data_IF_733985507577
#
_entry.id   IF_733985507577
#
_cell.length_a   1.000
_cell.length_b   1.000
_cell.length_c   1.000
_cell.angle_alpha   90.00
_cell.angle_beta   90.00
_cell.angle_gamma   90.00
#
_symmetry.space_group_name_H-M   'P 1'
#
loop_
_entity.id
_entity.type
_entity.pdbx_description
1 polymer ?
#
# COMPACT_ATOMS: atom_id res chain seq x y z
N UNK A 1 -23.53 3.99 7.98
CA UNK A 1 -23.05 4.04 6.62
C UNK A 1 -25.02 4.41 6.16
N UNK A 2 -24.93 4.79 5.39
CA UNK A 2 -26.25 4.91 4.89
C UNK A 2 -26.77 4.78 3.15
N UNK A 3 -27.43 4.26 2.47
CA UNK A 3 -27.91 3.42 1.49
C UNK A 3 -27.20 3.97 0.17
N UNK A 4 -26.56 5.25 0.91
CA UNK A 4 -26.22 6.31 -0.92
C UNK A 4 -24.45 6.21 -0.90
N UNK A 5 -24.42 5.45 0.66
CA UNK A 5 -22.61 5.16 0.66
C UNK A 5 -22.35 3.32 -0.24
N UNK A 6 -23.19 2.88 -0.21
CA UNK A 6 -23.19 1.41 -1.08
C UNK A 6 -22.94 1.84 -2.58
N UNK A 7 -23.25 2.59 -3.44
CA UNK A 7 -23.33 3.04 -4.65
C UNK A 7 -21.77 3.79 -5.12
N UNK A 8 -21.27 3.96 -4.16
CA UNK A 8 -19.80 4.52 -4.01
C UNK A 8 -18.81 3.66 -4.38
N UNK A 9 -18.41 2.32 -3.97
CA UNK A 9 -17.80 1.02 -4.18
C UNK A 9 -18.01 0.64 -5.23
N UNK A 10 -19.38 0.72 -5.64
CA UNK A 10 -19.58 0.05 -6.82
C UNK A 10 -19.22 0.86 -8.03
N UNK A 11 -19.54 2.34 -8.08
CA UNK A 11 -18.94 3.09 -8.99
C UNK A 11 -17.14 2.93 -8.83
N UNK A 12 -16.59 3.10 -8.52
CA UNK A 12 -15.28 2.62 -8.22
C UNK A 12 -15.09 1.59 -9.00
N UNK A 13 -15.31 0.64 -8.66
CA UNK A 13 -15.24 -1.09 -9.38
C UNK A 13 -15.38 -0.93 -10.93
N UNK A 14 -16.58 -0.43 -11.22
CA UNK A 14 -17.05 -0.32 -12.67
C UNK A 14 -16.23 0.65 -13.58
N UNK A 15 -15.13 1.63 -12.55
CA UNK A 15 -14.44 3.07 -13.04
C UNK A 15 -15.74 4.08 -13.40
N UNK A 16 -16.95 3.87 -13.25
CA UNK A 16 -17.49 5.25 -13.22
C UNK A 16 -18.10 6.58 -12.71
N UNK A 17 -16.80 5.85 -11.37
CA UNK A 17 -16.95 6.90 -9.98
C UNK A 17 -16.42 8.44 -10.77
N UNK A 18 -17.24 9.28 -10.28
CA UNK A 18 -17.28 10.56 -11.10
C UNK A 18 -15.57 11.01 -10.70
N UNK A 19 -14.70 11.25 -11.76
CA UNK A 19 -13.49 11.98 -11.90
C UNK A 19 -13.07 12.83 -12.42
N UNK A 20 -12.27 13.66 -13.19
CA UNK A 20 -12.15 14.77 -13.92
C UNK A 20 -11.64 13.99 -15.14
N UNK A 21 -10.47 13.27 -14.79
CA UNK A 21 -10.15 12.46 -16.04
C UNK A 21 -11.80 11.81 -17.17
N UNK A 22 -12.86 11.22 -16.32
CA UNK A 22 -13.43 11.27 -17.14
C UNK A 22 -14.47 12.27 -17.29
N UNK A 23 -14.91 13.37 -17.00
CA UNK A 23 -15.76 14.20 -17.34
C UNK A 23 -14.74 15.19 -18.56
N UNK A 24 -13.58 15.47 -18.15
CA UNK A 24 -12.76 16.27 -19.08
C UNK A 24 -11.89 15.62 -20.41
N UNK A 25 -12.55 14.10 -20.83
CA UNK A 25 -11.56 13.56 -21.90
C UNK A 25 -11.59 14.35 -22.67
N UNK A 26 -12.46 15.05 -23.10
CA UNK A 26 -12.13 15.77 -24.07
C UNK A 26 -12.22 17.40 -24.45
N UNK A 27 -12.08 17.73 -23.06
CA UNK A 27 -10.72 19.12 -23.07
C UNK A 27 -9.93 19.65 -23.42
N UNK A 28 -9.91 20.68 -24.22
CA UNK A 28 -8.81 21.26 -24.59
C UNK A 28 -7.82 21.75 -23.81
N UNK A 29 -8.14 22.25 -22.70
CA UNK A 29 -7.42 22.42 -21.65
C UNK A 29 -6.48 21.09 -20.71
N UNK A 30 -5.31 20.61 -20.51
CA UNK A 30 -4.85 20.02 -19.90
C UNK A 30 -5.33 19.74 -18.28
N UNK A 31 -4.79 20.96 -17.99
CA UNK A 31 -5.46 21.02 -16.66
C UNK A 31 -6.46 21.02 -15.86
N UNK A 32 -7.55 20.85 -16.41
CA UNK A 32 -9.12 20.67 -16.37
C UNK A 32 -9.25 18.84 -16.00
N UNK A 33 -8.47 18.00 -16.13
CA UNK A 33 -7.86 16.88 -15.78
C UNK A 33 -7.72 16.44 -14.32
N UNK A 34 -6.59 17.45 -13.88
CA UNK A 34 -5.65 17.25 -12.66
C UNK A 34 -6.79 16.89 -11.30
N UNK A 35 -6.53 16.45 -10.56
CA UNK A 35 -6.79 15.80 -9.45
C UNK A 35 -7.64 17.53 -8.57
N UNK A 36 -8.74 17.85 -8.41
CA UNK A 36 -9.48 18.12 -7.15
C UNK A 36 -8.66 18.57 -6.27
N UNK A 37 -7.89 17.72 -5.72
CA UNK A 37 -7.56 17.73 -4.36
C UNK A 37 -5.80 18.28 -4.04
N UNK A 38 -5.42 17.37 -5.15
CA UNK A 38 -3.99 17.08 -4.94
C UNK A 38 -3.43 18.15 -6.06
N UNK A 39 -3.93 18.40 -7.02
CA UNK A 39 -3.87 19.30 -8.08
C UNK A 39 -2.28 18.97 -9.06
N UNK A 40 -1.78 17.92 -8.40
CA UNK A 40 -0.17 16.93 -9.49
C UNK A 40 -0.30 16.02 -10.21
N UNK A 41 -1.30 15.20 -10.68
CA UNK A 41 -1.74 14.36 -11.81
C UNK A 41 -3.20 14.45 -11.52
N UNK A 42 -3.16 13.54 -12.81
CA UNK A 42 -4.40 13.77 -13.30
C UNK A 42 -5.58 12.82 -12.64
N UNK A 43 -6.67 13.31 -12.51
CA UNK A 43 -7.75 12.90 -11.17
C UNK A 43 -8.40 11.26 -12.04
N UNK A 44 -7.39 10.25 -11.75
CA UNK A 44 -8.33 9.03 -12.27
C UNK A 44 -8.89 8.02 -10.98
N UNK A 45 -9.80 7.41 -11.03
CA UNK A 45 -10.00 6.41 -9.92
C UNK A 45 -8.51 6.00 -9.40
N UNK A 46 -7.19 5.69 -10.34
CA UNK A 46 -6.35 4.96 -9.46
C UNK A 46 -5.39 5.65 -8.83
N UNK A 47 -5.51 7.47 -9.49
CA UNK A 47 -4.75 8.29 -8.14
C UNK A 47 -5.08 8.80 -7.00
N UNK A 48 -6.23 9.22 -7.49
CA UNK A 48 -7.13 9.18 -5.94
C UNK A 48 -6.71 8.13 -4.76
N UNK A 49 -6.87 6.59 -4.91
CA UNK A 49 -7.32 6.02 -4.48
C UNK A 49 -5.87 4.99 -4.10
N UNK A 50 -4.72 5.48 -4.85
CA UNK A 50 -3.58 4.58 -4.66
C UNK A 50 -2.05 5.55 -4.52
N UNK A 51 -2.31 7.34 -4.74
CA UNK A 51 -1.76 7.92 -4.97
C UNK A 51 -1.68 9.26 -4.51
N UNK A 52 -2.66 9.78 -4.56
CA UNK A 52 -3.36 11.31 -3.82
C UNK A 52 -2.74 11.49 -2.28
N UNK A 53 -1.97 12.55 -2.54
CA UNK A 53 -1.52 12.73 -0.77
C UNK A 53 -2.93 13.48 -0.24
N UNK A 54 -3.16 14.09 -0.63
CA UNK A 54 -4.83 14.32 0.09
C UNK A 54 -5.17 13.21 0.78
N UNK A 55 -5.37 12.14 0.29
CA UNK A 55 -5.91 10.44 0.78
C UNK A 55 -5.03 9.81 1.70
N UNK A 56 -3.86 10.52 1.56
CA UNK A 56 -3.02 9.63 1.99
C UNK A 56 -2.85 9.02 3.62
N UNK A 57 -3.05 10.24 4.38
CA UNK A 57 -3.51 9.50 6.09
C UNK A 57 -4.52 8.10 6.21
N UNK A 58 -5.59 8.51 5.19
CA UNK A 58 -6.80 7.23 5.19
C UNK A 58 -6.13 5.99 4.76
N UNK A 59 -5.33 6.45 3.36
CA UNK A 59 -4.53 5.16 2.88
C UNK A 59 -3.55 4.36 3.69
N UNK A 60 -2.61 5.25 4.74
CA UNK A 60 -1.61 4.50 5.59
C UNK A 60 -3.01 4.18 6.92
N UNK A 61 -3.59 4.67 7.29
CA UNK A 61 -4.49 3.87 8.13
C UNK A 61 -5.18 2.56 7.92
N UNK A 62 -5.90 2.89 6.54
CA UNK A 62 -6.13 1.36 5.75
C UNK A 62 -5.27 0.51 6.05
N UNK A 63 -3.74 0.82 5.75
CA UNK A 63 -2.73 0.10 5.91
C UNK A 63 -2.56 -0.89 6.74
N UNK A 64 -2.07 0.37 7.80
CA UNK A 64 -1.91 -0.19 9.48
C UNK A 64 -2.92 -1.22 9.96
N UNK A 65 -4.72 -0.77 9.66
CA UNK A 65 -5.37 -1.35 10.14
C UNK A 65 -5.31 -3.00 9.53
N UNK A 66 -4.79 -3.37 8.31
CA UNK A 66 -4.69 -4.69 7.09
C UNK A 66 -3.14 -5.16 8.36
N UNK A 67 -2.33 -4.61 8.69
CA UNK A 67 -1.66 -4.98 9.06
C UNK A 67 -1.40 -5.70 10.32
N UNK A 68 -2.30 -4.65 11.41
CA UNK A 68 -2.64 -5.28 12.77
C UNK A 68 -2.93 -6.62 12.65
N UNK A 69 -4.08 -7.37 11.89
CA UNK A 69 -4.72 -7.86 11.63
C UNK A 69 -3.82 -8.78 11.19
N UNK A 70 -3.24 -8.88 10.33
CA UNK A 70 -1.70 -9.84 10.11
C UNK A 70 -1.28 -9.89 11.40
N UNK A 71 -0.60 -8.81 11.67
CA UNK A 71 0.11 -9.80 13.15
C UNK A 71 -0.68 -10.97 14.24
N UNK A 72 -2.06 -10.48 14.57
CA UNK A 72 -2.61 -11.18 15.78
C UNK A 72 -2.47 -12.23 14.71
N UNK A 73 -3.09 -12.47 14.00
CA UNK A 73 -3.06 -13.64 13.25
C UNK A 73 -1.61 -14.72 13.21
N UNK A 74 -1.00 -14.12 13.20
CA UNK A 74 0.45 -14.69 13.07
C UNK A 74 0.77 -14.76 14.87
N UNK A 75 0.77 -13.83 15.81
CA UNK A 75 0.72 -14.52 17.04
C UNK A 75 -0.16 -15.78 17.43
N UNK A 76 -1.37 -15.78 16.95
CA UNK A 76 -2.71 -16.68 17.49
C UNK A 76 -1.82 -18.10 16.58
N UNK A 77 -1.06 -17.79 15.68
CA UNK A 77 -0.44 -19.11 15.31
C UNK A 77 0.83 -19.66 15.47
N UNK A 78 1.37 -18.73 15.67
CA UNK A 78 2.74 -18.57 16.65
C UNK A 78 3.00 -18.34 18.12
N UNK A 79 2.06 -19.17 18.77
CA UNK A 79 2.20 -18.28 20.26
C UNK A 79 4.22 -18.43 21.01
N UNK A 80 4.47 -17.44 20.71
CA UNK A 80 6.25 -17.01 21.62
C UNK A 80 7.02 -16.67 20.51
N UNK A 81 6.15 -16.39 19.35
CA UNK A 81 7.13 -15.57 18.04
C UNK A 81 7.33 -14.32 18.31
N UNK A 82 7.95 -13.91 17.96
CA UNK A 82 8.35 -12.39 18.40
C UNK A 82 8.28 -11.47 16.95
N UNK A 83 7.34 -11.28 17.37
CA UNK A 83 6.51 -9.67 15.65
C UNK A 83 6.81 -8.48 16.02
N UNK A 84 7.47 -7.73 15.10
CA UNK A 84 8.35 -6.84 15.45
C UNK A 84 7.51 -6.03 13.98
N UNK A 85 6.71 -4.56 14.34
CA UNK A 85 6.12 -3.55 13.34
C UNK A 85 7.13 -2.25 13.24
N UNK A 86 7.20 -1.79 12.04
CA UNK A 86 7.71 -0.46 11.62
C UNK A 86 9.34 -0.27 11.98
N UNK A 87 9.60 -1.67 12.66
CA UNK A 87 11.49 -1.16 12.86
C UNK A 87 12.37 -0.80 11.73
N UNK A 88 12.69 0.45 11.74
CA UNK A 88 13.81 0.52 11.23
C UNK A 88 15.48 -0.32 11.04
N UNK A 89 15.32 -0.95 10.09
CA UNK A 89 16.75 -1.79 10.11
C UNK A 89 17.99 -1.29 9.33
N UNK A 90 19.20 -1.24 9.48
CA UNK A 90 19.60 -1.00 8.79
C UNK A 90 20.52 -1.80 8.23
N UNK A 91 21.05 -1.57 6.83
CA UNK A 91 21.41 -3.05 6.38
C UNK A 91 23.29 -2.78 6.17
N UNK A 92 24.39 -3.71 5.97
CA UNK A 92 25.99 -3.68 5.80
C UNK A 92 26.25 -2.50 4.90
N UNK A 93 25.52 -2.08 4.13
CA UNK A 93 25.65 -1.03 3.25
C UNK A 93 25.35 0.36 3.41
N UNK A 94 25.07 0.65 4.93
CA UNK A 94 24.35 1.98 5.60
C UNK A 94 22.66 1.95 5.35
N UNK A 95 22.01 1.17 4.15
CA UNK A 95 20.93 1.31 3.79
C UNK A 95 19.62 1.54 4.61
N UNK A 96 19.04 2.85 5.30
CA UNK A 96 18.44 2.36 6.24
C UNK A 96 16.85 1.61 5.49
N UNK A 97 16.33 0.34 6.11
CA UNK A 97 15.37 -0.35 5.24
C UNK A 97 14.52 -0.07 6.65
N UNK A 98 12.95 -0.21 6.08
CA UNK A 98 11.35 -0.21 6.94
C UNK A 98 10.95 -1.12 6.63
N UNK A 99 10.72 -2.21 7.06
CA UNK A 99 9.87 -3.30 6.84
C UNK A 99 8.66 -3.41 7.24
N UNK A 100 7.18 -2.88 6.92
CA UNK A 100 6.13 -3.00 7.86
C UNK A 100 6.32 -4.10 9.47
N UNK A 101 5.94 -5.44 8.64
CA UNK A 101 6.41 -6.18 9.61
C UNK A 101 7.27 -7.33 9.73
N UNK A 102 8.01 -7.63 10.93
CA UNK A 102 9.06 -9.01 10.64
C UNK A 102 8.46 -9.80 11.79
N UNK A 103 8.47 -11.41 11.31
CA UNK A 103 8.53 -11.96 12.06
C UNK A 103 9.56 -13.30 12.55
N UNK A 104 9.94 -13.27 13.75
CA UNK A 104 11.19 -14.29 13.78
C UNK A 104 10.66 -15.26 14.56
N UNK A 105 11.05 -16.60 13.80
CA UNK A 105 10.79 -17.89 14.73
C UNK A 105 12.10 -18.24 14.74
N UNK A 106 12.33 -19.54 15.53
CA UNK A 106 13.54 -19.76 16.03
C UNK A 106 14.45 -20.67 14.72
N UNK A 107 13.96 -20.69 13.60
CA UNK A 107 14.54 -21.48 12.55
C UNK A 107 14.46 -20.22 11.63
N UNK A 108 13.57 -20.03 11.52
CA UNK A 108 13.47 -18.62 10.18
C UNK A 108 12.99 -16.68 10.42
N UNK A 109 13.53 -16.04 9.78
CA UNK A 109 13.12 -14.85 9.65
C UNK A 109 11.87 -14.43 8.55
N UNK A 110 10.32 -13.71 8.36
CA UNK A 110 10.12 -13.66 7.53
C UNK A 110 9.61 -12.10 7.73
N UNK A 111 10.52 -11.07 6.52
CA UNK A 111 9.94 -10.11 6.40
C UNK A 111 8.50 -9.79 5.42
N UNK A 112 7.89 -9.05 6.11
CA UNK A 112 6.35 -9.26 5.57
C UNK A 112 6.05 -8.16 5.29
N UNK A 113 5.38 -7.37 4.10
CA UNK A 113 5.13 -6.25 3.39
C UNK A 113 4.07 -6.42 3.14
N UNK A 114 3.10 -5.11 3.39
CA UNK A 114 1.28 -5.00 3.28
C UNK A 114 1.24 -4.49 2.55
N UNK A 115 0.53 -5.16 1.58
CA UNK A 115 0.12 -4.09 0.16
C UNK A 115 -1.41 -4.37 -0.13
N UNK A 116 -2.19 -2.81 0.22
CA UNK A 116 -3.23 -2.66 0.07
C UNK A 116 -4.19 -1.98 -1.36
N UNK A 117 -3.77 -2.85 -2.19
CA UNK A 117 -4.14 -2.17 -3.46
C UNK A 117 -5.85 -2.14 -3.74
N UNK A 118 -6.17 -0.79 -4.77
CA UNK A 118 -7.97 -0.54 -5.12
C UNK A 118 -7.95 -1.91 -5.59
N UNK A 119 -7.43 -2.30 -7.12
CA UNK A 119 -7.92 -3.27 -8.19
C UNK A 119 -6.78 -4.21 -7.95
N UNK A 120 -7.08 -5.85 -7.78
CA UNK A 120 -6.17 -7.06 -7.77
C UNK A 120 -5.58 -7.23 -9.52
N UNK A 121 -6.91 -6.43 -10.33
CA UNK A 121 -6.17 -6.49 -11.58
C UNK A 121 -5.24 -5.66 -12.40
N UNK A 122 -4.96 -4.68 -11.75
CA UNK A 122 -3.79 -3.13 -11.77
C UNK A 122 -2.80 -3.91 -11.95
N UNK A 123 -1.91 -3.67 -13.39
CA UNK A 123 -0.92 -4.61 -13.81
C UNK A 123 0.21 -3.74 -13.31
N UNK A 124 -0.02 -2.92 -12.80
CA UNK A 124 0.80 -1.82 -11.77
C UNK A 124 0.87 -2.48 -10.04
N UNK A 125 0.59 -3.45 -9.66
CA UNK A 125 0.66 -3.81 -8.32
C UNK A 125 1.75 -4.80 -8.39
N UNK A 126 1.92 -5.69 -9.51
CA UNK A 126 2.85 -6.75 -9.85
C UNK A 126 4.09 -5.71 -9.65
N UNK A 127 4.39 -4.79 -10.44
CA UNK A 127 5.61 -3.92 -10.30
C UNK A 127 5.74 -3.45 -8.97
N UNK A 128 5.00 -2.86 -8.28
CA UNK A 128 4.58 -2.42 -7.18
C UNK A 128 5.53 -3.64 -6.09
N UNK A 129 4.95 -4.93 -6.14
CA UNK A 129 5.57 -5.77 -5.71
C UNK A 129 6.70 -6.48 -5.94
N UNK A 130 7.65 -5.93 -6.94
CA UNK A 130 8.76 -6.49 -7.51
C UNK A 130 9.66 -5.20 -6.84
N UNK A 131 9.49 -3.93 -7.12
CA UNK A 131 10.50 -3.17 -6.26
C UNK A 131 10.36 -3.75 -4.76
N UNK A 132 9.45 -3.96 -4.31
CA UNK A 132 9.01 -3.99 -2.43
C UNK A 132 10.36 -5.70 -2.26
N UNK A 133 9.79 -6.27 -3.75
CA UNK A 133 10.70 -7.70 -3.33
C UNK A 133 12.55 -7.28 -3.48
N UNK A 134 12.82 -6.71 -4.10
CA UNK A 134 13.72 -6.07 -4.49
C UNK A 134 14.82 -5.70 -3.49
N UNK A 135 13.72 -4.69 -2.36
CA UNK A 135 14.31 -3.32 -1.09
C UNK A 135 14.32 -4.83 0.05
N UNK A 136 13.55 -5.81 -0.25
CA UNK A 136 13.43 -6.80 0.87
C UNK A 136 14.52 -8.15 0.56
N UNK A 137 14.83 -8.62 -0.17
CA UNK A 137 16.08 -9.51 -0.84
C UNK A 137 17.28 -8.84 -0.40
N UNK A 138 17.57 -7.19 -0.20
CA UNK A 138 18.81 -7.49 0.42
C UNK A 138 18.91 -7.25 1.95
N UNK A 139 17.81 -7.27 2.64
CA UNK A 139 17.44 -7.53 4.48
C UNK A 139 17.62 -9.53 4.40
N UNK A 140 17.68 -9.90 4.05
CA UNK A 140 18.03 -11.43 3.68
C UNK A 140 19.63 -11.86 3.54
N UNK A 141 20.93 -11.27 3.63
CA UNK A 141 21.90 -11.24 3.66
C UNK A 141 22.18 -11.83 5.33
N UNK A 142 23.43 -12.52 5.19
CA UNK A 142 23.71 -13.20 6.41
C UNK A 142 24.44 -12.51 7.44
N UNK A 143 23.34 -12.38 8.33
CA UNK A 143 24.54 -10.84 9.29
C UNK A 143 23.91 -10.09 9.59
N UNK A 144 22.44 -9.70 9.33
CA UNK A 144 21.75 -8.52 9.85
C UNK A 144 21.16 -8.81 11.29
N UNK A 145 20.74 -10.27 11.96
CA UNK A 145 20.15 -10.41 12.44
C UNK A 145 20.77 -11.33 13.82
N UNK A 146 22.07 -10.92 14.27
CA UNK A 146 23.14 -10.94 15.48
C UNK A 146 23.02 -10.66 16.55
#
# INVERSE_FOLDING_TARGET
MGDRDFIKPLRLRTNVFPNRTLFNRHASDPRSRLCRRCGTKDETAFHILQECTFVQAPRCSRHNFIESQVVEKLLKRHPGANVTSERLITDRDDVKLRPDTVLQLPERIHVIDVAVAWDARDRRFPRARECRKENQLRMISPGIWS
#
